data_IF_282126449822
#
_entry.id   IF_282126449822
#
_cell.length_a   1.000
_cell.length_b   1.000
_cell.length_c   1.000
_cell.angle_alpha   90.00
_cell.angle_beta   90.00
_cell.angle_gamma   90.00
#
_symmetry.space_group_name_H-M   'P 1'
#
loop_
_entity.id
_entity.type
_entity.pdbx_description
1 polymer ?
#
# COMPACT_ATOMS: atom_id res chain seq x y z
N UNK A 1 8.89 8.91 2.52
CA UNK A 1 7.13 7.85 2.03
C UNK A 1 6.66 8.92 3.04
N UNK A 2 5.41 9.65 2.59
CA UNK A 2 3.97 10.12 3.55
C UNK A 2 2.83 9.25 3.31
N UNK A 3 2.61 8.17 4.39
CA UNK A 3 1.17 8.35 4.25
C UNK A 3 0.14 8.33 5.18
N UNK A 4 -0.88 8.59 5.11
CA UNK A 4 -1.96 9.17 6.14
C UNK A 4 -1.49 9.03 7.91
N UNK A 5 -1.11 7.63 8.41
CA UNK A 5 -0.28 7.44 9.11
C UNK A 5 0.81 8.15 9.83
N UNK A 6 2.02 8.69 9.26
CA UNK A 6 2.97 9.57 9.76
C UNK A 6 2.26 11.05 9.12
N UNK A 7 1.63 11.10 8.18
CA UNK A 7 0.21 12.05 8.33
C UNK A 7 0.06 12.84 10.11
N UNK A 8 -0.90 11.71 10.41
CA UNK A 8 -1.42 12.30 11.51
C UNK A 8 -0.59 12.01 12.44
N UNK A 9 0.67 11.54 12.88
CA UNK A 9 1.67 11.62 14.13
C UNK A 9 2.18 13.15 13.81
N UNK A 10 2.82 13.66 12.67
CA UNK A 10 3.21 14.81 12.31
C UNK A 10 2.33 15.99 12.89
N UNK A 11 1.12 15.87 12.56
CA UNK A 11 0.05 16.85 12.65
C UNK A 11 -0.11 16.99 14.26
N UNK A 12 -0.30 15.96 15.01
CA UNK A 12 0.25 15.74 16.23
C UNK A 12 1.28 16.72 17.26
N UNK A 13 2.14 16.14 16.83
CA UNK A 13 3.93 17.04 17.18
C UNK A 13 3.87 17.97 16.51
N UNK A 14 3.47 18.45 16.07
CA UNK A 14 3.61 20.25 15.29
C UNK A 14 2.70 20.78 16.31
N UNK A 15 1.61 20.13 17.01
CA UNK A 15 0.97 21.08 17.80
C UNK A 15 1.56 20.49 19.25
N UNK A 16 2.92 20.12 19.69
CA UNK A 16 2.98 19.18 21.12
C UNK A 16 2.05 18.81 21.98
N UNK A 17 1.18 18.06 21.10
CA UNK A 17 0.02 17.19 21.78
C UNK A 17 -0.02 15.99 21.56
N UNK A 18 -0.90 15.21 22.23
CA UNK A 18 -0.64 13.82 22.44
C UNK A 18 -1.30 13.27 20.74
N UNK A 19 -1.55 12.13 20.24
CA UNK A 19 -2.53 12.08 19.13
C UNK A 19 -4.24 12.15 19.98
N UNK A 20 -4.73 12.56 19.33
CA UNK A 20 -6.11 13.37 19.89
C UNK A 20 -7.29 11.68 18.93
N UNK A 21 -8.69 12.26 19.34
CA UNK A 21 -9.45 10.94 18.30
C UNK A 21 -9.35 11.14 17.00
N UNK A 22 -8.89 12.05 16.83
CA UNK A 22 -8.47 12.23 15.29
C UNK A 22 -8.08 11.99 14.42
N UNK A 23 -6.76 12.17 15.30
CA UNK A 23 -5.65 11.08 14.29
C UNK A 23 -5.28 9.48 15.13
N UNK A 24 -6.25 9.23 16.18
CA UNK A 24 -6.39 7.65 16.26
C UNK A 24 -7.77 7.30 15.51
N UNK A 25 -8.42 7.73 14.95
CA UNK A 25 -9.40 7.50 13.38
C UNK A 25 -8.76 7.32 12.63
N UNK A 26 -7.77 7.76 12.57
CA UNK A 26 -6.86 7.73 11.12
C UNK A 26 -5.85 6.34 11.46
N UNK A 27 -5.30 6.37 12.33
CA UNK A 27 -4.56 4.93 13.12
C UNK A 27 -5.06 3.66 12.84
N UNK A 28 -6.39 3.69 13.37
CA UNK A 28 -7.39 2.53 13.73
C UNK A 28 -7.67 2.29 11.43
N UNK A 29 -7.94 3.10 11.52
CA UNK A 29 -8.60 3.22 9.85
C UNK A 29 -7.60 2.52 8.78
N UNK A 30 -6.24 2.25 9.29
CA UNK A 30 -5.20 2.20 8.31
C UNK A 30 -4.67 1.00 8.84
N UNK A 31 -4.73 0.54 10.12
CA UNK A 31 -4.11 -0.32 10.92
C UNK A 31 -5.39 -1.94 10.88
N UNK A 32 -6.24 -1.39 10.61
CA UNK A 32 -7.31 -2.40 10.64
C UNK A 32 -8.21 -2.66 9.61
N UNK A 33 -8.56 -1.64 9.31
CA UNK A 33 -9.58 -2.12 8.28
C UNK A 33 -9.70 -1.80 6.43
N UNK A 34 -7.93 -1.19 6.37
CA UNK A 34 -7.27 -0.99 5.30
C UNK A 34 -6.27 -1.68 4.59
N UNK A 35 -5.91 -2.39 5.42
CA UNK A 35 -4.56 -3.11 4.92
C UNK A 35 -5.12 -4.31 4.31
N UNK A 36 -6.14 -5.34 4.72
CA UNK A 36 -6.37 -6.57 4.20
C UNK A 36 -6.89 -6.26 2.64
N UNK A 37 -7.68 -5.63 2.29
CA UNK A 37 -8.24 -5.71 1.12
C UNK A 37 -7.03 -4.99 0.16
N UNK A 38 -6.00 -3.71 0.70
CA UNK A 38 -4.94 -3.71 -0.20
C UNK A 38 -3.61 -4.40 -0.46
N UNK A 39 -3.47 -5.02 0.60
CA UNK A 39 -2.51 -6.49 0.82
C UNK A 39 -2.79 -7.47 -0.25
N UNK A 40 -4.20 -8.11 0.00
CA UNK A 40 -4.67 -8.75 -1.04
C UNK A 40 -5.16 -8.51 -2.28
N UNK A 41 -5.02 -6.92 -2.82
CA UNK A 41 -4.92 -6.36 -4.20
C UNK A 41 -3.72 -6.43 -4.63
N UNK A 42 -2.67 -5.90 -4.00
CA UNK A 42 -1.41 -5.60 -4.03
C UNK A 42 -0.59 -7.34 -4.29
N UNK A 43 -0.79 -8.40 -3.52
CA UNK A 43 -0.88 -9.99 -3.88
C UNK A 43 -1.20 -10.09 -4.92
N UNK A 44 -2.60 -9.80 -5.46
CA UNK A 44 -2.98 -10.42 -7.09
C UNK A 44 -2.60 -9.70 -8.06
N UNK A 45 -1.84 -8.35 -7.96
CA UNK A 45 -1.78 -7.47 -8.78
C UNK A 45 0.38 -8.16 -9.00
N UNK A 46 1.01 -8.50 -7.86
CA UNK A 46 2.35 -9.13 -7.88
C UNK A 46 2.30 -10.82 -8.79
N UNK A 47 1.41 -11.60 -8.71
CA UNK A 47 1.04 -12.76 -9.38
C UNK A 47 0.51 -12.52 -10.79
N UNK A 48 -0.19 -11.42 -11.49
CA UNK A 48 -0.39 -11.31 -12.43
C UNK A 48 1.04 -10.55 -12.98
N UNK A 49 1.72 -9.66 -12.88
CA UNK A 49 3.11 -9.43 -12.76
C UNK A 49 3.84 -10.25 -13.26
N UNK A 50 3.79 -11.75 -12.53
CA UNK A 50 5.02 -12.72 -12.80
C UNK A 50 4.36 -13.62 -13.74
N UNK A 51 2.87 -13.66 -14.06
CA UNK A 51 2.45 -14.14 -14.94
C UNK A 51 2.38 -13.64 -16.43
N UNK A 52 2.24 -12.29 -16.44
CA UNK A 52 2.55 -11.65 -17.73
C UNK A 52 4.19 -11.44 -18.24
N UNK A 53 5.32 -11.20 -17.07
CA UNK A 53 6.53 -11.21 -17.13
C UNK A 53 6.74 -12.89 -17.99
N UNK A 54 6.09 -14.07 -16.88
CA UNK A 54 6.54 -15.30 -17.39
C UNK A 54 6.15 -15.26 -19.19
N UNK A 55 4.81 -14.85 -19.47
CA UNK A 55 4.08 -15.26 -21.09
C UNK A 55 4.93 -13.92 -21.93
N UNK A 56 5.51 -12.64 -21.70
CA UNK A 56 6.13 -12.11 -22.31
C UNK A 56 7.73 -12.28 -22.33
N UNK A 57 8.59 -13.01 -21.64
CA UNK A 57 10.11 -13.55 -21.80
C UNK A 57 10.05 -14.42 -23.03
N UNK A 58 9.22 -14.77 -24.20
CA UNK A 58 9.26 -16.06 -25.09
C UNK A 58 8.73 -15.69 -26.29
N UNK A 59 8.95 -14.15 -26.70
CA UNK A 59 8.91 -13.60 -28.12
C UNK A 59 9.87 -12.85 -28.88
N UNK A 60 10.68 -13.73 -28.70
CA UNK A 60 11.89 -13.59 -29.28
C UNK A 60 12.11 -15.02 -30.33
N UNK A 61 12.04 -14.74 -31.49
CA UNK A 61 12.25 -15.03 -32.91
C UNK A 61 10.71 -15.43 -34.17
N UNK A 62 10.61 -14.51 -35.34
CA UNK A 62 9.98 -14.44 -36.00
C UNK A 62 11.05 -15.32 -36.43
N UNK A 63 11.01 -17.02 -36.27
CA UNK A 63 11.53 -17.85 -37.48
C UNK A 63 11.55 -19.29 -37.04
N UNK A 64 10.14 -19.64 -38.09
CA UNK A 64 10.20 -20.89 -38.39
C UNK A 64 9.13 -20.66 -38.92
#
# INVERSE_FOLDING_TARGET
MKTPLTEAVAAADSQGRFLSSTELQVCVRVVSVKPMPALQAARQLTDKSQSSESTGAGSSGWYN
#
